data_IF_875684701769
#
_entry.id   IF_875684701769
#
_cell.length_a   1.000
_cell.length_b   1.000
_cell.length_c   1.000
_cell.angle_alpha   90.00
_cell.angle_beta   90.00
_cell.angle_gamma   90.00
#
_symmetry.space_group_name_H-M   'P 1'
#
loop_
_entity.id
_entity.type
_entity.pdbx_description
1 polymer ?
#
# COMPACT_ATOMS: atom_id res chain seq x y z
N UNK A 1 -12.47 -3.24 21.52
CA UNK A 1 -12.25 -3.54 20.61
C UNK A 1 -11.12 -4.62 19.74
N UNK A 2 -11.23 -4.88 18.41
CA UNK A 2 -10.48 -6.43 18.28
C UNK A 2 -9.02 -5.74 17.95
N UNK A 3 -8.47 -6.03 18.07
CA UNK A 3 -6.88 -5.72 17.42
C UNK A 3 -6.66 -6.32 16.50
N UNK A 4 -6.48 -5.67 15.15
CA UNK A 4 -6.14 -6.16 13.69
C UNK A 4 -4.83 -6.04 13.38
N UNK A 5 -4.08 -5.60 14.19
CA UNK A 5 -2.67 -5.44 13.71
C UNK A 5 -2.07 -5.15 14.97
N UNK A 6 -0.51 -5.91 15.37
CA UNK A 6 0.36 -5.21 16.35
C UNK A 6 1.55 -5.64 16.09
N UNK A 7 2.74 -4.43 16.01
CA UNK A 7 4.09 -4.69 15.78
C UNK A 7 4.70 -4.41 17.40
N UNK A 8 5.83 -4.88 17.22
CA UNK A 8 6.60 -4.61 18.92
C UNK A 8 8.11 -4.92 17.86
N UNK A 9 8.37 -3.66 18.62
CA UNK A 9 10.14 -3.94 18.04
C UNK A 9 10.41 -3.85 16.25
N UNK A 10 9.31 -3.60 15.57
CA UNK A 10 9.85 -3.96 14.71
C UNK A 10 10.70 -2.93 13.85
N UNK A 11 11.77 -3.31 13.15
CA UNK A 11 13.08 -2.90 12.28
C UNK A 11 13.20 -3.32 11.30
N UNK A 12 13.37 -2.04 10.21
CA UNK A 12 14.00 -2.74 9.01
C UNK A 12 14.67 -1.08 8.10
N UNK A 13 15.95 -1.45 7.38
CA UNK A 13 17.17 -1.20 7.11
C UNK A 13 17.15 -0.72 5.42
N UNK A 14 17.17 -0.01 4.41
CA UNK A 14 17.67 -0.10 3.02
C UNK A 14 19.09 -0.82 3.32
N UNK A 15 19.69 -1.22 2.17
CA UNK A 15 21.39 -1.83 1.82
C UNK A 15 21.70 -1.06 0.68
N UNK A 16 22.27 -0.05 1.30
CA UNK A 16 23.30 0.61 0.38
C UNK A 16 23.98 0.37 0.10
N UNK A 17 25.08 0.70 -1.27
CA UNK A 17 26.40 0.48 -1.49
C UNK A 17 27.00 1.08 -0.70
N UNK A 18 28.47 0.58 -0.13
CA UNK A 18 28.89 0.85 1.20
C UNK A 18 30.48 1.19 0.26
N UNK A 19 30.85 2.32 -0.09
CA UNK A 19 32.04 3.38 -0.92
C UNK A 19 33.25 3.16 0.24
N UNK A 20 33.25 2.96 0.94
CA UNK A 20 34.37 2.97 1.85
C UNK A 20 34.93 1.27 1.97
N UNK A 21 34.30 0.52 1.45
CA UNK A 21 34.76 -0.80 1.48
C UNK A 21 35.46 -1.06 0.35
N UNK A 22 36.25 -1.53 -0.22
CA UNK A 22 37.31 -2.11 -1.48
C UNK A 22 36.44 -3.39 -2.24
N UNK A 23 35.57 -3.68 -1.42
CA UNK A 23 34.67 -5.10 -2.61
C UNK A 23 33.62 -4.10 -2.99
N UNK A 24 33.51 -4.12 -4.16
CA UNK A 24 32.41 -3.77 -5.23
C UNK A 24 31.01 -3.72 -4.58
N UNK A 25 30.81 -5.12 -4.09
CA UNK A 25 29.25 -5.64 -3.40
C UNK A 25 29.01 -5.27 -2.10
N UNK A 26 29.76 -4.79 -1.74
CA UNK A 26 30.08 -4.07 -0.15
C UNK A 26 28.16 -3.77 -0.01
N UNK A 27 27.79 -3.75 1.13
CA UNK A 27 26.45 -3.06 1.53
C UNK A 27 26.47 -2.40 2.73
N UNK A 28 26.23 -1.28 3.14
CA UNK A 28 25.81 -0.92 4.50
C UNK A 28 24.58 -0.92 5.20
N UNK A 29 24.06 -0.59 6.32
CA UNK A 29 22.76 -0.12 6.66
C UNK A 29 22.67 1.19 6.05
N UNK A 30 21.16 1.84 5.56
CA UNK A 30 20.68 2.53 5.14
C UNK A 30 20.12 3.10 5.95
N UNK A 31 19.01 4.30 5.85
CA UNK A 31 18.04 4.48 6.26
C UNK A 31 16.95 3.91 6.52
N UNK A 32 15.99 3.77 7.38
CA UNK A 32 15.07 2.77 7.73
C UNK A 32 14.08 3.34 9.07
N UNK A 33 13.76 2.17 9.59
CA UNK A 33 12.67 2.08 10.69
C UNK A 33 13.14 1.31 11.59
N UNK A 34 12.79 1.72 12.74
CA UNK A 34 13.86 1.07 14.22
C UNK A 34 13.07 1.15 15.15
N UNK A 35 12.73 0.02 15.78
CA UNK A 35 12.38 -0.50 16.96
C UNK A 35 10.86 0.18 16.86
N UNK A 36 9.83 -0.30 16.27
CA UNK A 36 8.30 0.52 16.13
C UNK A 36 7.22 -0.24 16.73
N UNK A 37 7.20 0.33 17.35
CA UNK A 37 5.84 -0.48 18.51
C UNK A 37 4.25 0.14 17.50
N UNK A 38 3.50 -0.65 17.36
CA UNK A 38 2.06 -0.16 16.40
C UNK A 38 1.00 -1.10 17.12
N UNK A 39 0.09 -0.82 17.63
CA UNK A 39 -1.22 -1.57 17.21
C UNK A 39 -2.20 -0.51 16.94
N UNK A 40 -3.39 -1.44 15.94
CA UNK A 40 -4.31 -0.68 15.38
C UNK A 40 -5.55 -1.69 15.48
N UNK A 41 -6.46 -0.94 16.11
CA UNK A 41 -7.68 -1.36 16.51
C UNK A 41 -8.98 -1.52 15.66
N UNK A 42 -9.71 -1.92 15.13
CA UNK A 42 -10.83 -2.71 14.30
C UNK A 42 -11.79 -0.98 14.56
N UNK A 43 -12.09 -0.30 13.65
CA UNK A 43 -12.73 0.67 13.11
C UNK A 43 -12.18 2.32 13.75
N UNK A 44 -10.69 2.08 13.71
CA UNK A 44 -9.76 3.13 13.76
C UNK A 44 -9.27 3.85 13.24
N UNK A 45 -8.77 5.35 12.37
CA UNK A 45 -8.21 5.82 11.64
C UNK A 45 -7.01 6.02 12.76
N UNK A 46 -5.61 5.81 11.72
CA UNK A 46 -4.44 6.16 12.39
C UNK A 46 -3.85 7.06 11.24
N UNK A 47 -2.98 8.05 11.77
CA UNK A 47 -2.56 9.02 11.30
C UNK A 47 -0.96 8.87 11.27
N UNK A 48 -0.44 8.56 10.39
CA UNK A 48 1.22 8.77 10.60
C UNK A 48 1.56 10.18 10.19
N UNK A 49 2.11 10.78 11.06
CA UNK A 49 2.39 12.35 10.92
C UNK A 49 3.82 12.07 10.84
N UNK A 50 4.96 13.12 10.10
CA UNK A 50 6.51 13.50 10.37
C UNK A 50 6.80 14.15 8.49
N UNK A 51 8.07 14.40 9.09
CA UNK A 51 8.61 15.12 8.07
C UNK A 51 9.14 14.05 6.75
N UNK A 52 9.39 14.66 5.79
CA UNK A 52 9.89 13.85 4.89
C UNK A 52 11.22 13.27 4.95
N UNK A 53 11.14 11.76 4.87
CA UNK A 53 11.93 10.61 4.99
C UNK A 53 12.71 10.07 6.68
N UNK A 54 11.10 10.58 7.10
CA UNK A 54 10.73 10.10 8.97
C UNK A 54 10.54 8.71 8.20
N UNK A 55 10.84 7.87 7.40
CA UNK A 55 10.03 6.51 7.19
C UNK A 55 8.72 5.62 7.60
N UNK A 56 8.17 7.09 7.05
CA UNK A 56 6.30 6.33 7.00
C UNK A 56 5.96 5.66 5.68
N UNK A 57 6.65 5.85 4.97
CA UNK A 57 6.11 4.93 3.42
C UNK A 57 6.98 3.64 4.06
N UNK A 58 7.94 3.59 4.34
CA UNK A 58 8.87 2.86 4.95
C UNK A 58 7.95 1.62 6.12
N UNK A 59 7.29 1.64 7.09
CA UNK A 59 6.63 1.81 7.94
C UNK A 59 5.43 0.41 6.98
N UNK A 60 4.51 1.42 6.04
CA UNK A 60 3.30 1.14 5.39
C UNK A 60 3.17 0.23 4.62
N UNK A 61 4.60 0.02 4.33
CA UNK A 61 5.12 -1.33 3.07
C UNK A 61 5.93 -2.37 4.18
N UNK A 62 6.19 -2.13 5.29
CA UNK A 62 6.66 -3.31 6.15
C UNK A 62 5.11 -4.05 6.72
N UNK A 63 3.78 -2.95 7.05
CA UNK A 63 2.81 -3.38 7.30
C UNK A 63 2.26 -4.22 6.24
N UNK A 64 2.34 -3.68 5.07
CA UNK A 64 1.75 -4.67 3.94
C UNK A 64 2.40 -5.73 3.66
N UNK A 65 3.62 -6.16 4.40
CA UNK A 65 4.44 -7.15 4.33
C UNK A 65 5.50 -7.05 3.00
N UNK A 66 5.43 -6.33 2.78
CA UNK A 66 6.52 -5.83 0.73
C UNK A 66 8.17 -5.86 1.84
N UNK A 67 8.03 -6.04 2.55
CA UNK A 67 9.84 -6.00 3.40
C UNK A 67 9.76 -7.07 4.45
N UNK A 68 10.70 -7.72 4.42
CA UNK A 68 11.28 -9.17 5.55
C UNK A 68 11.94 -8.10 6.70
N UNK A 69 11.11 -8.08 7.68
CA UNK A 69 11.24 -7.34 8.92
C UNK A 69 12.15 -8.02 10.01
N UNK A 70 12.49 -7.61 10.69
CA UNK A 70 13.25 -7.79 12.31
C UNK A 70 12.34 -7.63 13.09
N UNK A 71 11.67 -8.35 13.85
CA UNK A 71 10.61 -7.83 15.05
C UNK A 71 9.63 -8.13 14.50
N UNK A 72 8.79 -8.58 13.20
CA UNK A 72 7.30 -9.24 12.79
C UNK A 72 7.25 -10.32 12.89
N UNK A 73 6.62 -10.62 13.58
CA UNK A 73 6.23 -11.99 13.92
C UNK A 73 5.56 -12.84 13.02
N UNK A 74 6.44 -13.85 12.83
CA UNK A 74 6.00 -14.45 11.40
C UNK A 74 4.52 -15.24 11.32
N UNK A 75 4.73 -16.24 12.73
CA UNK A 75 3.78 -16.75 13.31
C UNK A 75 2.08 -16.22 13.56
N UNK A 76 2.98 -15.43 13.43
CA UNK A 76 1.00 -13.93 14.27
C UNK A 76 -0.22 -14.29 13.23
N UNK A 77 -1.42 -14.24 14.14
CA UNK A 77 -2.38 -13.87 12.74
C UNK A 77 -2.26 -12.74 11.94
N UNK A 78 -1.54 -11.71 12.48
CA UNK A 78 -1.23 -10.56 11.85
C UNK A 78 -0.81 -10.66 10.33
N UNK A 79 -0.41 -11.86 9.99
CA UNK A 79 0.33 -11.88 8.31
C UNK A 79 -1.35 -12.48 7.50
N UNK A 80 -2.01 -13.02 8.21
CA UNK A 80 -3.59 -13.36 7.77
C UNK A 80 -4.68 -12.03 7.84
N UNK A 81 -4.28 -10.62 7.93
CA UNK A 81 -4.99 -10.00 7.46
C UNK A 81 -4.89 -9.32 6.59
N UNK A 82 -6.18 -9.37 5.66
CA UNK A 82 -6.30 -8.80 4.49
C UNK A 82 -6.34 -7.26 4.49
N UNK A 83 -4.88 -6.89 3.80
CA UNK A 83 -4.71 -5.61 4.18
C UNK A 83 -4.74 -5.11 2.30
N UNK A 84 -5.52 -3.72 1.82
CA UNK A 84 -5.32 -3.15 1.46
C UNK A 84 -4.33 -1.93 1.04
N UNK A 85 -3.80 -1.93 -0.43
CA UNK A 85 -2.60 -0.87 -0.19
C UNK A 85 -2.57 -0.27 -0.94
N UNK A 86 -2.63 0.98 -1.12
CA UNK A 86 -3.24 2.45 -1.68
C UNK A 86 -1.51 3.35 -2.02
N UNK A 87 -0.59 2.64 -2.56
CA UNK A 87 0.77 3.84 -2.44
C UNK A 87 0.51 5.02 -3.49
N UNK A 88 1.62 5.80 -2.68
CA UNK A 88 1.55 6.88 -2.98
C UNK A 88 1.52 7.49 -4.59
N UNK A 89 2.18 6.93 -5.44
CA UNK A 89 2.08 6.58 -7.27
C UNK A 89 2.17 5.53 -7.47
N UNK A 90 1.03 5.42 -8.21
CA UNK A 90 1.15 3.86 -9.30
C UNK A 90 1.00 4.70 -10.56
N UNK A 91 2.17 4.06 -11.61
CA UNK A 91 1.93 4.48 -12.82
C UNK A 91 1.00 3.51 -12.96
N UNK A 92 -0.27 3.87 -14.04
CA UNK A 92 -1.19 3.17 -14.78
C UNK A 92 -0.60 3.56 -16.43
N UNK A 93 -0.40 2.24 -17.03
CA UNK A 93 0.22 2.30 -18.09
C UNK A 93 -0.38 0.77 -18.89
N UNK A 94 -0.92 1.31 -20.23
CA UNK A 94 -1.57 -0.03 -20.89
C UNK A 94 -2.98 0.51 -21.56
N UNK A 95 -3.11 0.41 -22.69
CA UNK A 95 -4.56 0.46 -23.42
C UNK A 95 -5.21 -0.50 -23.04
N UNK A 96 -5.96 -0.72 -22.02
CA UNK A 96 -7.09 -0.86 -20.55
C UNK A 96 -7.47 -0.12 -20.58
N UNK A 97 -8.86 -0.55 -20.36
CA UNK A 97 -10.22 0.77 -19.69
C UNK A 97 -10.06 0.50 -17.68
N UNK A 98 -10.26 1.60 -17.93
CA UNK A 98 -10.40 1.47 -15.87
C UNK A 98 -11.23 0.29 -15.39
N UNK A 99 -12.41 -0.41 -16.03
CA UNK A 99 -13.27 -1.60 -16.27
C UNK A 99 -12.26 -2.62 -16.28
N UNK A 100 -11.89 -2.82 -17.47
CA UNK A 100 -11.07 -3.91 -17.28
C UNK A 100 -10.04 -4.21 -16.42
N UNK A 101 -9.41 -2.91 -16.11
CA UNK A 101 -7.71 -2.97 -14.95
C UNK A 101 -8.56 -3.39 -13.64
N UNK A 102 -9.79 -2.91 -13.01
CA UNK A 102 -10.22 -3.65 -11.79
C UNK A 102 -10.63 -4.90 -12.15
N UNK A 103 -11.47 -5.52 -13.14
CA UNK A 103 -11.49 -6.73 -13.53
C UNK A 103 -10.56 -7.82 -13.27
N UNK A 104 -8.79 -7.19 -14.24
CA UNK A 104 -8.55 -8.47 -13.96
C UNK A 104 -7.96 -8.19 -12.49
N UNK A 105 -7.58 -7.23 -11.68
CA UNK A 105 -7.09 -7.62 -10.53
C UNK A 105 -7.88 -8.13 -9.52
N UNK A 106 -9.32 -8.22 -9.83
CA UNK A 106 -10.03 -8.49 -9.21
C UNK A 106 -10.05 -10.08 -9.35
N UNK A 107 -9.98 -10.70 -10.52
CA UNK A 107 -9.79 -11.92 -11.24
C UNK A 107 -8.52 -12.91 -10.88
N UNK A 108 -7.52 -11.99 -10.24
CA UNK A 108 -5.97 -12.38 -9.95
C UNK A 108 -5.86 -12.52 -8.06
N UNK A 109 -6.90 -11.88 -7.82
CA UNK A 109 -7.42 -12.00 -6.08
C UNK A 109 -8.77 -12.59 -5.85
N UNK A 110 -9.36 -13.87 -7.27
CA UNK A 110 -9.97 -14.83 -6.54
C UNK A 110 -11.04 -14.08 -5.96
N UNK A 111 -11.61 -12.56 -6.25
CA UNK A 111 -12.39 -11.64 -5.22
C UNK A 111 -13.69 -11.53 -6.56
N UNK A 112 -15.06 -12.36 -5.93
CA UNK A 112 -16.24 -12.04 -6.97
C UNK A 112 -16.60 -10.84 -6.70
N UNK A 113 -15.98 -9.17 -6.45
CA UNK A 113 -16.75 -8.36 -6.32
C UNK A 113 -17.20 -7.63 -7.17
N UNK A 114 -18.48 -7.03 -7.31
CA UNK A 114 -19.13 -6.01 -8.12
C UNK A 114 -18.46 -4.79 -8.14
N UNK A 115 -17.17 -5.20 -9.61
CA UNK A 115 -16.63 -4.07 -10.28
C UNK A 115 -17.45 -2.99 -10.83
N UNK A 116 -18.77 -2.63 -10.85
CA UNK A 116 -19.50 -1.74 -11.23
C UNK A 116 -19.56 -0.84 -10.21
N UNK A 117 -20.01 -1.68 -9.13
CA UNK A 117 -20.37 -0.79 -7.63
C UNK A 117 -19.33 -0.44 -7.16
N UNK A 118 -18.06 -0.74 -7.50
CA UNK A 118 -16.81 -0.31 -6.99
C UNK A 118 -16.24 0.87 -7.87
N UNK A 119 -16.27 0.89 -9.32
CA UNK A 119 -16.26 2.05 -9.83
C UNK A 119 -17.15 3.61 -9.33
N UNK A 120 -18.40 2.93 -9.03
CA UNK A 120 -19.08 3.78 -8.70
C UNK A 120 -18.74 4.57 -7.36
N UNK A 121 -18.46 3.26 -6.59
CA UNK A 121 -18.23 3.90 -5.17
C UNK A 121 -16.71 5.12 -5.09
N UNK A 122 -15.85 4.81 -6.15
CA UNK A 122 -14.76 5.67 -6.36
C UNK A 122 -14.90 6.81 -7.16
N UNK A 123 -16.31 7.10 -8.06
CA UNK A 123 -16.57 8.30 -8.19
C UNK A 123 -16.06 8.32 -9.80
N UNK A 124 -15.84 6.65 -10.19
CA UNK A 124 -15.41 6.83 -11.41
C UNK A 124 -16.47 5.84 -12.78
N UNK A 125 -17.61 6.48 -12.06
CA UNK A 125 -18.78 5.85 -12.97
C UNK A 125 -18.67 6.13 -14.69
N UNK A 126 -18.77 7.02 -14.78
CA UNK A 126 -18.61 7.85 -16.02
C UNK A 126 -17.65 7.65 -16.67
N UNK A 127 -16.67 7.26 -16.10
CA UNK A 127 -15.24 6.88 -16.54
C UNK A 127 -14.57 5.30 -16.80
N UNK A 128 -15.44 4.61 -17.03
CA UNK A 128 -15.33 2.99 -16.94
C UNK A 128 -14.87 2.51 -18.00
N UNK A 129 -15.16 2.97 -18.77
CA UNK A 129 -15.11 2.53 -20.83
C UNK A 129 -13.60 3.66 -20.68
N UNK A 130 -12.83 4.21 -20.21
CA UNK A 130 -11.78 5.46 -20.36
C UNK A 130 -11.00 4.26 -20.58
N UNK A 131 -9.32 4.55 -21.00
CA UNK A 131 -8.39 4.22 -21.07
C UNK A 131 -7.10 4.73 -20.15
N UNK A 132 -6.46 4.09 -19.55
CA UNK A 132 -5.73 4.23 -18.43
C UNK A 132 -4.89 5.46 -18.77
N UNK A 133 -4.55 5.48 -19.84
CA UNK A 133 -3.41 6.27 -20.34
C UNK A 133 -3.87 8.11 -20.32
N UNK A 134 -5.41 7.68 -20.53
CA UNK A 134 -6.08 9.32 -20.28
C UNK A 134 -6.41 9.69 -18.80
N UNK A 135 -6.36 9.07 -18.26
CA UNK A 135 -7.25 9.55 -16.88
C UNK A 135 -5.82 10.71 -16.07
N UNK A 136 -6.85 11.58 -15.92
CA UNK A 136 -6.13 12.63 -14.35
C UNK A 136 -5.38 11.84 -13.27
N UNK A 137 -4.33 12.70 -12.60
CA UNK A 137 -4.33 12.36 -11.62
C UNK A 137 -4.70 11.82 -10.36
N UNK A 138 -5.67 13.04 -10.22
CA UNK A 138 -6.92 12.22 -9.44
C UNK A 138 -7.90 10.93 -9.63
N UNK A 139 -7.99 10.74 -10.97
CA UNK A 139 -9.00 9.77 -11.11
C UNK A 139 -7.70 8.69 -11.43
N UNK A 140 -6.44 8.50 -11.36
CA UNK A 140 -5.70 7.51 -11.00
C UNK A 140 -5.52 7.13 -9.77
N UNK A 141 -5.28 8.19 -8.71
CA UNK A 141 -5.45 7.90 -7.09
C UNK A 141 -7.08 7.16 -7.05
N UNK A 142 -8.23 7.80 -7.48
CA UNK A 142 -9.25 6.62 -6.99
C UNK A 142 -9.29 5.46 -8.00
N UNK A 143 -8.39 4.99 -8.97
CA UNK A 143 -8.13 3.93 -9.37
C UNK A 143 -7.23 3.18 -8.49
N UNK A 144 -6.54 3.63 -8.25
CA UNK A 144 -5.32 2.92 -6.70
C UNK A 144 -6.59 3.23 -5.75
N UNK A 145 -6.84 3.18 -5.32
CA UNK A 145 -8.19 3.16 -3.84
C UNK A 145 -9.15 1.92 -4.34
N UNK A 146 -9.78 1.96 -5.49
CA UNK A 146 -10.59 1.07 -5.86
C UNK A 146 -9.49 -0.13 -6.08
N UNK A 147 -8.66 -0.82 -6.23
CA UNK A 147 -7.88 -1.40 -6.34
C UNK A 147 -7.24 -1.86 -4.74
N UNK A 148 -7.26 -1.06 -4.16
CA UNK A 148 -6.81 -1.24 -2.48
C UNK A 148 -8.27 -1.74 -1.66
N UNK A 149 -9.23 -1.29 -2.32
CA UNK A 149 -10.94 -2.12 -1.77
C UNK A 149 -10.52 -3.12 -2.65
N UNK A 150 -10.29 -3.93 -3.41
CA UNK A 150 -10.69 -5.15 -3.98
C UNK A 150 -9.56 -6.42 -2.67
N UNK A 151 -10.84 -7.68 -2.85
CA UNK A 151 -10.91 -8.41 -1.43
C UNK A 151 -11.48 -7.84 0.07
N UNK A 152 -12.20 -7.01 0.00
CA UNK A 152 -12.62 -6.34 1.32
C UNK A 152 -11.74 -6.67 2.36
N UNK A 153 -10.65 -5.65 2.39
CA UNK A 153 -9.58 -5.88 3.18
C UNK A 153 -10.09 -5.06 4.71
N UNK A 154 -9.37 -5.97 5.89
CA UNK A 154 -9.32 -5.67 7.05
C UNK A 154 -9.04 -4.45 7.63
N UNK A 155 -7.73 -4.32 6.61
CA UNK A 155 -6.80 -3.12 7.25
C UNK A 155 -6.75 -1.98 5.42
N UNK A 156 -6.96 -0.99 5.64
CA UNK A 156 -7.14 0.09 4.60
C UNK A 156 -5.31 0.94 4.98
N UNK A 157 -4.33 0.41 3.92
CA UNK A 157 -2.98 1.71 3.98
C UNK A 157 -2.86 2.42 3.32
N UNK A 158 -3.08 3.83 3.15
CA UNK A 158 -2.79 4.93 2.23
C UNK A 158 -1.49 5.67 2.57
N UNK A 159 -0.73 5.55 0.90
CA UNK A 159 0.12 6.79 1.58
C UNK A 159 -0.10 7.75 0.49
N UNK A 160 0.25 8.67 1.08
CA UNK A 160 -0.37 10.08 0.48
C UNK A 160 -1.39 10.02 0.14
N UNK A 161 -2.72 9.98 0.36
CA UNK A 161 -4.17 9.76 -0.58
C UNK A 161 -4.67 10.77 -0.95
N UNK A 162 -3.97 12.36 -0.29
CA UNK A 162 -4.89 13.56 -0.78
C UNK A 162 -4.04 13.84 -1.56
N UNK A 163 -2.63 13.69 -1.55
CA UNK A 163 -1.78 13.67 -3.02
C UNK A 163 -2.52 14.41 -4.48
N UNK A 164 -2.77 15.43 -4.87
CA UNK A 164 -3.42 15.64 -6.47
C UNK A 164 -5.38 15.61 -6.42
N UNK A 165 -5.85 15.69 -4.83
CA UNK A 165 -7.06 15.94 -4.70
C UNK A 165 -7.20 17.36 -4.41
N UNK A 166 -7.13 18.26 -5.97
CA UNK A 166 -7.14 19.29 -5.85
C UNK A 166 -8.84 20.01 -6.15
#
# INVERSE_FOLDING_TARGET
>A
METILSLSGVSWRHKVRDFSSWKPWAKRDGAGIYSVDLEIKSGTILGLIGPNGAGKTTLMRAICGLYDCEGFDKSSETRRVEIGYMPEQVRWEGRITVKQALSSIAMMREDSVDVGNLIQTVGLASKSDQMLDSLSQGMRQRLSLACALIGKPRLLVMDEPLNGLD
#
